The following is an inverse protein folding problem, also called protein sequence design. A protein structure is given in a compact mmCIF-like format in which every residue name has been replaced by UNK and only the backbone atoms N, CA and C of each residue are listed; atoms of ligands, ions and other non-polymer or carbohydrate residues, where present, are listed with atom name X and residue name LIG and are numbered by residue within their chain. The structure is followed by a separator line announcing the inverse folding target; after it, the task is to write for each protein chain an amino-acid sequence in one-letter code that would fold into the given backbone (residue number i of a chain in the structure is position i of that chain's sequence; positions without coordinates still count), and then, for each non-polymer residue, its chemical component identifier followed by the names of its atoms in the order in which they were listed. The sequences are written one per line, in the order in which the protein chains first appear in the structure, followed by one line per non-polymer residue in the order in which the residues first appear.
data_IF_230952694911
#
_entry.id   IF_230952694911
#
_cell.length_a   1.000
_cell.length_b   1.000
_cell.length_c   1.000
_cell.angle_alpha   90.00
_cell.angle_beta   90.00
_cell.angle_gamma   90.00
#
_symmetry.space_group_name_H-M   'P 1'
#
loop_
_entity.id
_entity.type
_entity.pdbx_description
1 polymer ?
#
# COMPACT_ATOMS: atom_id res chain seq x y z
N UNK A 1 15.87 -40.04 -13.94
CA UNK A 1 16.18 -39.58 -13.44
C UNK A 1 16.54 -38.10 -14.03
N UNK A 2 17.44 -37.84 -14.85
CA UNK A 2 17.72 -36.33 -15.26
C UNK A 2 16.67 -36.13 -16.03
N UNK A 3 15.75 -36.76 -16.88
CA UNK A 3 14.58 -35.86 -17.36
C UNK A 3 13.63 -35.44 -16.35
N UNK A 4 13.61 -36.06 -15.63
CA UNK A 4 12.26 -35.47 -14.21
C UNK A 4 13.08 -34.27 -14.00
N UNK A 5 14.70 -34.45 -13.54
CA UNK A 5 15.21 -32.73 -13.18
C UNK A 5 15.24 -31.89 -13.92
N UNK A 6 15.20 -31.94 -15.19
CA UNK A 6 15.07 -31.11 -16.22
C UNK A 6 13.94 -30.32 -16.37
N UNK A 7 12.79 -31.53 -15.72
CA UNK A 7 11.39 -31.08 -16.17
C UNK A 7 11.19 -29.96 -15.06
N UNK A 8 11.77 -30.05 -13.53
CA UNK A 8 11.34 -29.66 -12.54
C UNK A 8 12.07 -28.06 -12.81
N UNK A 9 13.64 -28.38 -13.42
CA UNK A 9 14.15 -27.02 -14.23
C UNK A 9 13.57 -25.69 -14.54
N UNK A 10 12.85 -26.38 -15.14
CA UNK A 10 12.17 -25.96 -16.17
C UNK A 10 10.73 -24.89 -16.03
N UNK A 11 10.05 -25.96 -14.64
CA UNK A 11 8.87 -25.45 -13.80
C UNK A 11 9.50 -24.16 -13.16
N UNK A 12 10.50 -25.01 -12.62
CA UNK A 12 11.30 -23.67 -11.27
C UNK A 12 11.38 -22.13 -12.15
N UNK A 13 12.32 -22.58 -13.67
CA UNK A 13 12.16 -21.26 -14.09
C UNK A 13 11.25 -20.21 -14.80
N UNK A 14 10.37 -21.07 -15.12
CA UNK A 14 8.36 -20.89 -15.45
C UNK A 14 8.15 -19.78 -14.47
N UNK A 15 8.43 -20.55 -13.42
CA UNK A 15 7.18 -19.75 -12.15
C UNK A 15 8.60 -18.49 -11.18
N UNK A 16 9.68 -18.91 -11.46
CA UNK A 16 10.86 -17.71 -11.57
C UNK A 16 10.39 -16.40 -12.44
N UNK A 17 10.39 -17.13 -13.59
CA UNK A 17 9.93 -15.79 -14.69
C UNK A 17 8.30 -14.92 -14.32
N UNK A 18 7.51 -15.83 -14.23
CA UNK A 18 6.21 -15.30 -13.83
C UNK A 18 6.33 -14.39 -12.34
N UNK A 19 6.88 -15.25 -11.29
CA UNK A 19 6.94 -14.11 -10.26
C UNK A 19 7.50 -12.80 -10.47
N UNK A 20 9.11 -12.81 -11.32
CA UNK A 20 9.62 -11.89 -11.24
C UNK A 20 8.65 -10.96 -12.66
N UNK A 21 8.30 -11.45 -13.13
CA UNK A 21 7.01 -10.44 -14.34
C UNK A 21 6.30 -9.59 -13.66
N UNK A 22 5.43 -10.67 -13.09
CA UNK A 22 4.54 -10.14 -11.66
C UNK A 22 4.89 -8.79 -10.83
N UNK A 23 6.17 -8.82 -10.29
CA UNK A 23 6.65 -8.11 -9.53
C UNK A 23 6.99 -6.80 -10.09
N UNK A 24 7.58 -6.89 -11.27
CA UNK A 24 8.02 -5.54 -12.12
C UNK A 24 6.65 -5.15 -12.57
N UNK A 25 5.54 -5.81 -13.16
CA UNK A 25 4.27 -5.27 -13.45
C UNK A 25 3.75 -4.39 -12.16
N UNK A 26 3.66 -5.20 -10.98
CA UNK A 26 3.21 -3.93 -9.99
C UNK A 26 4.19 -2.77 -9.60
N UNK A 27 5.37 -2.82 -9.35
CA UNK A 27 6.13 -2.06 -9.09
C UNK A 27 5.96 -0.92 -10.13
N UNK A 28 6.16 -1.28 -11.95
CA UNK A 28 5.86 -0.55 -12.70
C UNK A 28 4.38 0.58 -12.66
N UNK A 29 3.00 -0.26 -12.31
CA UNK A 29 2.03 0.42 -11.95
C UNK A 29 2.13 1.49 -10.89
N UNK A 30 2.32 0.78 -9.87
CA UNK A 30 2.89 1.66 -8.61
C UNK A 30 3.82 3.08 -8.98
N UNK A 31 4.76 2.76 -10.08
CA UNK A 31 5.30 4.06 -10.06
C UNK A 31 4.86 5.19 -10.74
N UNK A 32 3.87 4.75 -12.27
CA UNK A 32 2.85 5.46 -13.09
C UNK A 32 1.69 5.93 -11.83
N UNK A 33 0.73 5.12 -11.20
CA UNK A 33 -0.11 5.63 -10.72
C UNK A 33 0.59 7.07 -9.45
N UNK A 34 1.60 6.62 -8.71
CA UNK A 34 2.14 7.78 -8.19
C UNK A 34 2.79 8.74 -8.12
N UNK A 35 2.96 8.75 -9.41
CA UNK A 35 3.60 10.07 -10.49
C UNK A 35 3.12 10.65 -10.93
N UNK A 36 1.59 10.14 -10.98
CA UNK A 36 0.33 10.53 -11.74
C UNK A 36 -1.03 11.11 -10.68
N UNK A 37 -0.95 11.08 -9.32
CA UNK A 37 -1.36 11.06 -8.58
C UNK A 37 -1.73 12.38 -8.04
N UNK A 38 -2.41 13.10 -7.61
CA UNK A 38 -2.78 14.66 -6.82
C UNK A 38 -1.82 14.50 -5.90
N UNK A 39 -0.73 15.33 -5.91
CA UNK A 39 0.21 15.84 -4.53
C UNK A 39 -0.89 16.26 -3.35
N UNK A 40 -0.17 15.88 -2.16
CA UNK A 40 -0.93 16.68 -0.79
C UNK A 40 0.00 17.38 -0.54
N UNK A 41 -0.35 18.99 -0.35
CA UNK A 41 0.61 20.29 -0.53
C UNK A 41 0.62 20.44 0.63
N UNK A 42 0.16 20.19 1.96
CA UNK A 42 -0.58 20.36 3.34
C UNK A 42 -0.89 19.51 4.29
N UNK A 43 -0.69 19.76 5.56
CA UNK A 43 -1.96 19.36 6.40
C UNK A 43 -3.18 19.00 6.26
N UNK A 44 -3.73 20.38 6.20
CA UNK A 44 -5.42 20.75 5.88
C UNK A 44 -5.72 19.89 5.04
N UNK A 45 -4.98 19.85 3.74
CA UNK A 45 -5.79 19.07 2.65
C UNK A 45 -5.30 17.13 3.18
N UNK A 46 -4.45 16.97 3.81
CA UNK A 46 -4.26 15.41 4.01
C UNK A 46 -5.44 15.33 5.06
N UNK A 47 -5.54 16.23 6.79
CA UNK A 47 -7.00 15.59 6.94
C UNK A 47 -8.43 15.26 5.95
N UNK A 48 -8.42 16.68 5.09
CA UNK A 48 -9.39 16.42 4.20
C UNK A 48 -9.84 15.25 3.68
N UNK A 49 -8.85 14.86 3.16
CA UNK A 49 -8.47 13.67 2.28
C UNK A 49 -8.79 12.73 2.65
N UNK A 50 -7.93 12.16 4.44
CA UNK A 50 -8.42 11.32 4.75
C UNK A 50 -9.73 11.05 5.43
N UNK A 51 -10.15 12.17 5.58
CA UNK A 51 -11.71 11.85 5.85
C UNK A 51 -12.90 11.57 4.98
N UNK A 52 -12.35 12.18 3.44
CA UNK A 52 -12.73 11.73 2.32
C UNK A 52 -12.73 9.99 2.06
N UNK A 53 -11.77 9.82 2.35
CA UNK A 53 -10.86 8.41 2.14
C UNK A 53 -11.95 7.20 2.76
N UNK A 54 -11.57 7.60 4.28
CA UNK A 54 -11.90 6.90 5.44
C UNK A 54 -14.11 6.49 5.29
N UNK A 55 -14.43 7.87 5.25
CA UNK A 55 -15.68 8.02 4.79
C UNK A 55 -16.52 6.47 3.75
N UNK A 56 -15.16 6.25 2.53
CA UNK A 56 -15.55 5.52 1.59
C UNK A 56 -15.38 4.23 2.25
N UNK A 57 -14.40 3.90 3.07
CA UNK A 57 -14.07 2.65 3.69
C UNK A 57 -14.72 2.15 5.53
N UNK A 58 -15.69 3.20 5.61
CA UNK A 58 -16.30 2.66 7.16
C UNK A 58 -16.87 1.61 7.07
N UNK A 59 -17.08 0.81 6.16
CA UNK A 59 -17.33 -0.52 6.98
C UNK A 59 -16.71 -1.57 6.63
N UNK A 60 -15.46 -1.27 6.62
CA UNK A 60 -14.33 -1.98 6.92
C UNK A 60 -13.50 -1.42 8.25
N UNK A 61 -13.18 -0.12 8.46
CA UNK A 61 -12.84 0.99 9.12
C UNK A 61 -13.78 1.18 10.37
N UNK A 62 -13.25 -0.09 11.81
CA UNK A 62 -14.87 -0.55 12.61
C UNK A 62 -14.82 0.85 13.33
N UNK A 63 -16.23 1.41 13.78
CA UNK A 63 -16.75 2.64 14.46
C UNK A 63 -15.67 3.10 15.64
N UNK A 64 -14.85 2.49 16.29
CA UNK A 64 -13.38 2.97 17.12
C UNK A 64 -12.22 3.11 16.65
N UNK A 65 -11.99 2.87 15.76
CA UNK A 65 -10.55 2.93 14.96
C UNK A 65 -10.49 4.19 14.31
N UNK A 66 -9.62 5.22 15.72
CA UNK A 66 -9.17 6.09 15.53
C UNK A 66 -7.64 6.30 14.10
N UNK A 67 -7.27 7.03 13.70
CA UNK A 67 -6.84 6.99 12.10
C UNK A 67 -6.26 8.60 11.79
N UNK A 68 -5.12 8.93 12.49
CA UNK A 68 -4.56 10.43 12.36
C UNK A 68 -3.68 10.19 11.31
N UNK A 69 -3.17 11.72 10.24
CA UNK A 69 -2.59 11.04 9.67
C UNK A 69 -1.28 12.50 9.57
N UNK A 70 -0.27 12.30 8.99
CA UNK A 70 0.65 13.72 9.24
C UNK A 70 2.08 13.85 8.26
N UNK A 71 2.04 14.78 7.46
CA UNK A 71 2.91 15.31 6.83
C UNK A 71 4.16 15.64 6.82
N UNK A 72 5.02 15.07 6.89
CA UNK A 72 6.86 15.52 6.64
C UNK A 72 7.39 16.25 5.69
N UNK A 73 7.83 17.67 6.08
CA UNK A 73 8.03 18.25 4.82
C UNK A 73 9.05 18.03 5.18
N UNK A 74 10.02 17.95 6.02
CA UNK A 74 11.28 17.85 6.05
C UNK A 74 12.26 17.30 4.80
N UNK A 75 13.20 18.02 3.74
CA UNK A 75 14.14 17.34 2.90
C UNK A 75 14.83 16.06 3.11
N UNK A 76 15.33 15.62 4.24
CA UNK A 76 16.15 14.99 4.94
C UNK A 76 15.45 13.52 5.54
N UNK A 77 13.56 13.61 5.65
CA UNK A 77 13.01 12.70 6.30
C UNK A 77 12.92 11.62 5.03
N UNK A 78 13.20 10.37 5.73
CA UNK A 78 12.25 9.06 4.19
C UNK A 78 11.07 9.37 3.56
N UNK A 79 11.87 8.84 1.92
CA UNK A 79 10.93 9.21 0.86
C UNK A 79 9.80 8.46 0.96
N UNK A 80 9.42 8.30 1.64
CA UNK A 80 8.28 6.67 1.86
C UNK A 80 7.35 7.28 2.56
N UNK A 81 5.98 6.99 2.32
CA UNK A 81 4.65 6.98 2.85
C UNK A 81 4.61 5.67 3.75
N UNK A 82 4.17 5.43 4.73
CA UNK A 82 3.63 4.48 5.71
C UNK A 82 2.32 4.53 6.53
N UNK A 83 1.78 3.78 6.75
CA UNK A 83 0.84 3.60 8.54
C UNK A 83 1.87 2.72 9.08
N UNK A 84 1.17 3.03 10.81
CA UNK A 84 2.14 2.74 11.92
C UNK A 84 0.69 2.14 12.70
N UNK A 85 1.12 1.16 13.73
CA UNK A 85 -0.11 1.30 14.79
C UNK A 85 0.45 2.29 15.92
N UNK A 86 0.20 2.62 16.61
CA UNK A 86 0.70 3.33 18.06
C UNK A 86 -0.18 3.03 19.05
N UNK A 87 -1.46 2.30 19.18
CA UNK A 87 -1.82 1.43 20.06
C UNK A 87 -2.97 0.97 19.50
N UNK A 88 -3.57 -0.21 20.53
CA UNK A 88 -5.05 -0.90 20.27
C UNK A 88 -5.98 0.02 19.57
N UNK A 89 -6.35 0.10 18.42
CA UNK A 89 -7.33 0.88 17.88
C UNK A 89 -6.86 2.02 17.54
N UNK A 90 -5.58 2.64 17.44
CA UNK A 90 -5.36 3.99 16.81
C UNK A 90 -3.75 3.85 15.79
N UNK A 91 -3.81 4.24 14.79
CA UNK A 91 -3.14 4.14 13.74
C UNK A 91 -3.29 5.23 13.16
N UNK A 92 -1.67 5.88 12.59
CA UNK A 92 -1.23 6.85 11.94
C UNK A 92 -0.29 6.83 10.48
N UNK A 93 -0.50 7.36 9.53
CA UNK A 93 -0.22 7.47 8.34
C UNK A 93 0.79 8.76 8.43
N UNK A 94 1.61 8.49 7.87
CA UNK A 94 3.00 9.58 7.67
C UNK A 94 3.59 9.54 6.25
N UNK A 95 3.26 10.82 5.83
CA UNK A 95 3.14 10.87 4.04
C UNK A 95 4.73 11.73 4.33
N UNK A 96 5.87 11.53 3.61
CA UNK A 96 6.92 12.38 3.39
C UNK A 96 6.25 13.49 2.38
N UNK A 97 7.16 14.58 2.25
CA UNK A 97 7.39 15.43 1.02
C UNK A 97 7.63 14.55 -0.30
N UNK A 98 8.27 13.81 -0.21
CA UNK A 98 8.50 13.26 -1.58
C UNK A 98 7.19 12.37 -2.13
N UNK A 99 6.59 11.30 -0.79
CA UNK A 99 5.53 10.38 -0.64
C UNK A 99 4.05 11.00 -0.23
N UNK A 100 4.22 12.64 -0.73
CA UNK A 100 2.85 12.72 -0.71
C UNK A 100 1.55 12.89 -1.30
N UNK A 101 0.74 12.29 -1.89
CA UNK A 101 -0.16 12.05 -2.71
C UNK A 101 -0.66 11.23 -2.25
N UNK A 102 -2.21 11.36 -3.06
CA UNK A 102 -3.68 11.09 -2.26
C UNK A 102 -3.53 9.35 -2.94
N UNK A 103 -2.62 8.84 -3.31
CA UNK A 103 -2.56 7.81 -3.84
C UNK A 103 -1.64 6.90 -2.49
N UNK A 104 -0.52 7.46 -2.03
CA UNK A 104 -0.26 6.89 -0.97
C UNK A 104 -1.02 6.82 0.05
N UNK A 105 -1.51 7.82 0.10
CA UNK A 105 -2.93 7.86 1.31
C UNK A 105 -3.83 7.05 1.51
N UNK A 106 -4.41 6.90 0.32
CA UNK A 106 -5.51 5.46 -0.06
C UNK A 106 -4.47 4.55 0.09
N UNK A 107 -3.13 3.90 -0.34
CA UNK A 107 -2.43 2.76 -0.26
C UNK A 107 -2.54 2.38 1.07
N UNK A 108 -1.95 3.54 2.04
CA UNK A 108 -1.73 3.54 3.57
C UNK A 108 -3.22 2.99 4.24
N UNK A 109 -3.53 3.82 4.05
CA UNK A 109 -5.26 3.60 4.53
C UNK A 109 -5.78 2.37 4.33
N UNK A 110 -5.64 1.70 2.99
CA UNK A 110 -6.72 0.34 2.90
C UNK A 110 -5.74 -0.25 4.31
N UNK A 111 -4.40 -0.60 4.29
CA UNK A 111 -3.44 -1.13 4.57
C UNK A 111 -4.27 -0.95 6.48
N UNK A 112 -4.60 0.00 6.66
CA UNK A 112 -5.00 0.28 8.11
C UNK A 112 -6.87 -0.86 8.06
N UNK A 113 -7.26 -0.25 6.49
CA UNK A 113 -9.17 -1.14 6.65
C UNK A 113 -9.06 -3.06 6.84
N UNK A 114 -7.81 -3.29 6.05
CA UNK A 114 -7.85 -4.65 5.56
C UNK A 114 -7.19 -5.02 6.97
N UNK A 115 -6.48 -4.77 8.15
CA UNK A 115 -6.25 -5.37 9.00
C UNK A 115 -4.39 -5.59 8.74
N UNK A 116 -4.18 -4.94 7.67
CA UNK A 116 -2.62 -5.70 6.78
C UNK A 116 -1.46 -4.98 7.91
N UNK A 117 -1.58 -4.11 8.67
CA UNK A 117 -0.37 -4.15 9.57
C UNK A 117 -0.75 -4.54 10.67
N UNK A 118 -1.38 -5.71 10.91
CA UNK A 118 -1.18 -6.55 12.15
C UNK A 118 -0.88 -8.07 11.65
N UNK A 119 -0.86 -8.43 10.19
CA UNK A 119 -0.25 -9.27 9.82
C UNK A 119 1.01 -9.11 9.52
N UNK A 120 1.83 -10.72 10.14
CA UNK A 120 3.25 -10.81 10.02
C UNK A 120 3.52 -11.61 8.93
N UNK A 121 3.65 -11.85 7.81
CA UNK A 121 3.13 -13.13 6.99
C UNK A 121 4.19 -11.98 5.76
N UNK A 122 5.26 -12.10 5.26
CA UNK A 122 5.74 -11.21 4.57
C UNK A 122 5.39 -11.71 2.87
N UNK A 123 5.18 -13.14 2.76
CA UNK A 123 4.54 -13.83 1.30
C UNK A 123 3.43 -13.39 0.92
N UNK A 124 2.65 -13.24 1.84
CA UNK A 124 1.17 -13.02 1.80
C UNK A 124 0.94 -11.58 1.77
N UNK A 125 1.75 -10.92 2.44
CA UNK A 125 1.86 -9.47 2.61
C UNK A 125 2.17 -9.21 1.15
N UNK A 126 3.24 -9.70 0.28
CA UNK A 126 3.85 -8.70 -1.51
C UNK A 126 2.74 -9.30 -2.19
N UNK A 127 2.17 -10.58 -1.93
CA UNK A 127 1.50 -11.37 -2.83
C UNK A 127 -0.14 -11.21 -2.90
N UNK A 128 -0.65 -10.61 -1.42
CA UNK A 128 -2.10 -10.51 -1.48
C UNK A 128 -2.01 -8.91 -0.92
N UNK A 129 -1.46 -8.29 -0.06
CA UNK A 129 -1.84 -7.08 0.87
C UNK A 129 -1.55 -6.01 -0.25
N UNK A 130 -0.44 -6.05 -0.54
CA UNK A 130 0.30 -5.25 -1.32
C UNK A 130 -0.72 -4.72 -2.69
N UNK A 131 -0.74 -5.87 -3.48
CA UNK A 131 -1.54 -5.89 -4.72
C UNK A 131 -3.13 -5.19 -4.58
N UNK A 132 -3.59 -5.62 -3.43
CA UNK A 132 -5.32 -5.08 -2.94
C UNK A 132 -5.15 -3.57 -2.94
N UNK A 133 -4.42 -3.19 -1.87
CA UNK A 133 -3.87 -1.90 -1.69
C UNK A 133 -3.41 -0.83 -2.22
N UNK A 134 -2.83 -1.65 -3.52
CA UNK A 134 -2.55 -0.87 -5.13
C UNK A 134 -3.92 -0.62 -5.82
N UNK A 135 -4.50 -1.81 -5.91
CA UNK A 135 -6.17 -1.71 -6.94
C UNK A 135 -6.70 -0.91 -6.29
N UNK A 136 -6.75 -0.42 -5.14
CA UNK A 136 -7.83 0.08 -4.04
C UNK A 136 -7.30 1.97 -4.76
N UNK A 137 -5.78 2.10 -3.87
CA UNK A 137 -5.53 3.01 -4.07
C UNK A 137 -5.65 3.83 -5.82
N UNK A 138 -5.48 2.92 -6.84
CA UNK A 138 -6.01 3.60 -8.29
C UNK A 138 -6.88 3.16 -8.47
N UNK A 139 -8.08 2.45 -8.26
CA UNK A 139 -9.26 2.61 -8.61
C UNK A 139 -10.12 3.55 -7.61
N UNK A 140 -10.00 3.30 -6.20
CA UNK A 140 -11.20 3.22 -5.19
C UNK A 140 -12.23 2.58 -4.99
N UNK A 141 -12.03 1.08 -6.15
CA UNK A 141 -12.93 0.40 -5.48
C UNK A 141 -12.54 -0.16 -4.51
N UNK A 142 -13.30 -0.51 -3.83
CA UNK A 142 -13.63 -1.41 -2.26
C UNK A 142 -13.48 -2.69 -3.33
N UNK A 143 -12.06 -3.63 -3.32
CA UNK A 143 -12.00 -4.89 -2.99
C UNK A 143 -13.07 -5.85 -2.31
#
# INVERSE_FOLDING_TARGET
MKKALRHLGKAMFAIALAGSAYIALLSGVQSVAFSRSPKIENQSQLELKLSEEREKLKDKIGKNIVITARLITDKDSSPTAYARKIKEGEYEIVLSNLGASEHSLKHELYHIADGHIENKGHLAYFFHNEPQAEIYALTGLKP
#
